data_IF_685211420800
#
_entry.id   IF_685211420800
#
_cell.length_a   1.000
_cell.length_b   1.000
_cell.length_c   1.000
_cell.angle_alpha   90.00
_cell.angle_beta   90.00
_cell.angle_gamma   90.00
#
_symmetry.space_group_name_H-M   'P 1'
#
loop_
_entity.id
_entity.type
_entity.pdbx_description
1 polymer ?
#
# COMPACT_ATOMS: atom_id res chain seq x y z
N UNK A 1 31.24 16.12 -14.79
CA UNK A 1 30.46 15.22 -15.96
C UNK A 1 28.93 16.66 -15.92
N UNK A 2 28.88 16.53 -14.50
CA UNK A 2 27.62 17.46 -14.50
C UNK A 2 27.10 18.39 -15.23
N UNK A 3 28.19 19.43 -15.20
CA UNK A 3 28.14 20.76 -16.17
C UNK A 3 27.53 20.22 -17.99
N UNK A 4 28.11 19.09 -18.21
CA UNK A 4 27.62 18.50 -19.63
C UNK A 4 26.28 18.71 -19.36
N UNK A 5 25.81 17.67 -18.76
CA UNK A 5 24.49 17.65 -18.30
C UNK A 5 23.54 18.55 -18.04
N UNK A 6 23.33 19.06 -16.96
CA UNK A 6 22.73 20.60 -17.15
C UNK A 6 22.66 21.64 -18.60
N UNK A 7 23.64 21.36 -19.41
CA UNK A 7 23.21 22.14 -21.06
C UNK A 7 22.53 21.07 -21.89
N UNK A 8 22.52 19.83 -21.56
CA UNK A 8 21.98 19.21 -22.60
C UNK A 8 20.10 19.48 -22.21
N UNK A 9 20.07 18.89 -20.90
CA UNK A 9 18.76 19.51 -20.67
C UNK A 9 18.29 20.55 -20.79
N UNK A 10 18.65 21.54 -20.42
CA UNK A 10 18.50 22.92 -21.00
C UNK A 10 17.86 23.30 -22.22
N UNK A 11 19.00 22.54 -22.93
CA UNK A 11 18.93 22.66 -24.26
C UNK A 11 17.38 21.97 -25.09
N UNK A 12 17.32 20.68 -24.47
CA UNK A 12 15.65 19.87 -24.97
C UNK A 12 15.27 20.85 -24.59
N UNK A 13 14.90 21.00 -22.94
CA UNK A 13 13.61 22.37 -22.72
C UNK A 13 13.31 23.38 -23.31
N UNK A 14 14.28 24.17 -23.76
CA UNK A 14 14.39 25.54 -24.87
C UNK A 14 13.53 24.78 -26.11
N UNK A 15 14.03 23.56 -26.90
CA UNK A 15 13.65 22.95 -28.35
C UNK A 15 11.98 22.68 -27.75
N UNK A 16 11.95 21.78 -26.74
CA UNK A 16 10.37 21.78 -26.61
C UNK A 16 9.20 22.57 -26.64
N UNK A 17 9.87 23.40 -25.34
CA UNK A 17 9.04 24.49 -25.39
C UNK A 17 8.57 25.30 -26.43
N UNK A 18 9.52 26.04 -27.41
CA UNK A 18 9.31 26.31 -28.33
C UNK A 18 8.90 26.21 -29.66
N UNK A 19 8.77 24.66 -29.80
CA UNK A 19 7.98 23.42 -30.62
C UNK A 19 6.42 23.63 -30.43
N UNK A 20 6.12 23.18 -28.63
CA UNK A 20 4.70 23.08 -28.49
C UNK A 20 4.09 23.80 -28.17
N UNK A 21 4.95 25.17 -27.88
CA UNK A 21 3.63 26.43 -27.27
C UNK A 21 3.03 25.56 -25.85
N UNK A 22 2.30 26.71 -25.42
CA UNK A 22 1.35 26.92 -24.39
C UNK A 22 0.60 25.91 -23.59
N UNK A 23 -0.08 25.11 -24.76
CA UNK A 23 -1.06 24.33 -24.70
C UNK A 23 -0.41 22.40 -24.36
N UNK A 24 1.31 22.89 -24.40
CA UNK A 24 2.07 21.53 -24.28
C UNK A 24 1.84 20.98 -22.96
N UNK A 25 1.59 21.92 -21.93
CA UNK A 25 1.31 21.32 -20.55
C UNK A 25 0.39 20.52 -20.45
N UNK A 26 -1.02 20.91 -21.15
CA UNK A 26 -2.17 20.30 -20.96
C UNK A 26 -1.79 18.44 -21.63
N UNK A 27 -1.74 18.31 -22.42
CA UNK A 27 -1.27 16.84 -23.32
C UNK A 27 -0.19 16.64 -21.96
N UNK A 28 1.17 17.15 -21.59
CA UNK A 28 2.06 16.57 -20.64
C UNK A 28 1.49 15.70 -19.60
N UNK A 29 0.47 16.33 -19.06
CA UNK A 29 0.06 15.98 -17.37
C UNK A 29 -0.69 14.61 -18.04
N UNK A 30 -1.87 14.91 -18.77
CA UNK A 30 -2.61 13.24 -19.49
C UNK A 30 -1.80 12.84 -19.90
N UNK A 31 -0.76 12.84 -20.70
CA UNK A 31 0.17 11.77 -21.20
C UNK A 31 0.94 11.06 -19.90
N UNK A 32 1.25 11.90 -18.84
CA UNK A 32 2.13 11.27 -17.91
C UNK A 32 1.68 10.45 -16.75
N UNK A 33 0.29 10.86 -16.70
CA UNK A 33 -0.36 9.72 -15.80
C UNK A 33 -0.97 8.42 -16.92
N UNK A 34 -1.50 8.64 -17.70
CA UNK A 34 -1.73 7.26 -18.80
C UNK A 34 -0.49 6.39 -19.07
N UNK A 35 0.69 7.50 -18.87
CA UNK A 35 2.04 6.29 -19.22
C UNK A 35 1.93 5.40 -17.82
N UNK A 36 2.18 6.15 -17.05
CA UNK A 36 2.73 5.57 -15.67
C UNK A 36 2.15 4.43 -15.10
N UNK A 37 0.41 4.70 -15.42
CA UNK A 37 -0.49 3.52 -14.86
C UNK A 37 -0.63 2.10 -16.14
N UNK A 38 0.22 2.41 -17.42
CA UNK A 38 0.13 1.48 -17.98
C UNK A 38 1.41 0.61 -18.20
N UNK A 39 2.70 1.25 -17.67
CA UNK A 39 3.68 0.99 -17.05
C UNK A 39 3.26 0.04 -15.90
N UNK A 40 2.46 0.40 -14.93
CA UNK A 40 2.32 -0.32 -13.59
C UNK A 40 1.36 -1.32 -13.73
N UNK A 41 0.43 -1.51 -14.99
CA UNK A 41 -0.03 -2.75 -15.35
C UNK A 41 0.76 -3.78 -15.94
N UNK A 42 1.66 -3.16 -16.45
CA UNK A 42 2.29 -4.25 -17.52
C UNK A 42 3.58 -5.06 -16.57
N UNK A 43 4.03 -4.83 -15.24
CA UNK A 43 4.87 -5.45 -14.36
C UNK A 43 3.99 -6.80 -13.65
N UNK A 44 5.15 -7.91 -14.12
CA UNK A 44 5.08 -9.26 -13.96
C UNK A 44 4.36 -9.55 -12.10
N UNK A 45 3.66 -10.67 -11.85
CA UNK A 45 3.54 -10.36 -10.48
C UNK A 45 4.47 -10.87 -9.89
N UNK A 46 5.04 -11.88 -10.19
CA UNK A 46 6.62 -12.19 -9.66
C UNK A 46 7.63 -11.39 -8.93
N UNK A 47 7.51 -9.85 -10.05
CA UNK A 47 8.06 -8.87 -9.50
C UNK A 47 8.04 -8.03 -8.31
N UNK A 48 6.57 -7.59 -8.47
CA UNK A 48 6.11 -7.18 -7.38
C UNK A 48 6.59 -8.02 -6.13
N UNK A 49 6.13 -9.43 -6.15
CA UNK A 49 6.52 -10.54 -4.96
C UNK A 49 7.52 -10.05 -4.34
N UNK A 50 8.75 -10.57 -5.24
CA UNK A 50 10.43 -10.02 -4.97
C UNK A 50 10.52 -8.53 -4.14
N UNK A 51 10.01 -7.83 -4.75
CA UNK A 51 9.85 -6.07 -4.34
C UNK A 51 9.27 -6.33 -3.22
N UNK A 52 8.18 -7.16 -3.06
CA UNK A 52 7.62 -7.09 -1.33
C UNK A 52 8.53 -8.07 -0.41
N UNK A 53 9.02 -8.82 -1.12
CA UNK A 53 10.33 -9.75 -0.39
C UNK A 53 11.29 -8.42 0.27
N UNK A 54 12.08 -8.12 -1.13
CA UNK A 54 13.12 -6.92 -0.38
C UNK A 54 12.54 -5.38 0.18
N UNK A 55 11.39 -5.16 0.75
CA UNK A 55 10.82 -4.15 1.68
C UNK A 55 11.07 -4.83 2.85
N UNK A 56 10.20 -5.74 2.84
CA UNK A 56 10.38 -6.62 4.12
C UNK A 56 12.01 -7.32 4.32
N UNK A 57 12.74 -7.67 3.75
CA UNK A 57 14.34 -7.31 4.15
C UNK A 57 14.76 -6.03 4.66
N UNK A 58 14.42 -4.83 3.88
CA UNK A 58 14.89 -3.91 4.37
C UNK A 58 14.01 -2.97 5.77
N UNK A 59 13.28 -3.40 6.12
CA UNK A 59 12.54 -3.57 7.73
C UNK A 59 13.84 -3.83 8.66
N UNK A 60 15.14 -5.17 8.60
CA UNK A 60 16.13 -5.64 9.24
C UNK A 60 16.91 -4.16 9.91
N UNK A 61 17.25 -3.17 8.93
CA UNK A 61 17.85 -1.99 9.20
C UNK A 61 16.95 -1.24 10.37
N UNK A 62 15.96 -1.04 10.29
CA UNK A 62 14.91 -0.58 11.08
C UNK A 62 14.72 -1.07 12.66
N UNK A 63 14.88 -2.08 12.51
CA UNK A 63 14.57 -3.13 13.49
C UNK A 63 15.65 -3.12 14.34
N UNK A 64 17.06 -3.33 13.73
CA UNK A 64 18.20 -2.82 14.61
C UNK A 64 18.52 -1.63 15.32
N UNK A 65 18.35 -0.28 14.75
CA UNK A 65 18.49 0.49 15.04
C UNK A 65 17.47 0.41 16.04
N UNK A 66 16.16 0.26 16.48
CA UNK A 66 15.00 0.15 17.61
C UNK A 66 15.40 -0.85 18.37
N UNK A 67 16.49 -1.95 17.82
CA UNK A 67 17.28 -2.35 19.55
C UNK A 67 18.52 -1.99 19.83
N UNK A 68 19.23 -1.07 19.01
CA UNK A 68 20.45 -0.17 19.55
C UNK A 68 19.86 0.96 20.53
N UNK A 69 18.80 1.33 20.48
CA UNK A 69 17.74 2.50 21.33
C UNK A 69 17.49 1.64 22.21
N UNK A 70 16.96 0.57 22.55
CA UNK A 70 16.22 0.00 23.92
C UNK A 70 17.75 -0.33 24.55
N UNK A 71 18.91 -0.79 24.02
CA UNK A 71 19.82 -0.82 24.56
C UNK A 71 20.59 0.06 25.54
N UNK A 72 20.33 0.90 24.59
CA UNK A 72 21.21 2.48 25.17
C UNK A 72 20.49 2.82 26.65
N UNK A 73 18.84 2.64 26.40
CA UNK A 73 17.45 3.05 27.31
C UNK A 73 17.89 2.19 28.25
N UNK A 74 17.89 1.06 28.39
CA UNK A 74 18.83 0.35 29.42
C UNK A 74 19.52 0.17 30.02
N UNK A 75 20.61 0.78 29.40
CA UNK A 75 21.70 1.20 29.62
C UNK A 75 21.40 2.64 31.06
N UNK A 76 21.00 3.57 30.11
CA UNK A 76 20.40 4.89 31.16
C UNK A 76 19.61 4.26 32.51
N UNK A 77 18.70 3.46 32.39
CA UNK A 77 17.82 2.56 33.48
C UNK A 77 18.59 2.49 34.72
N UNK A 78 19.72 1.46 33.99
CA UNK A 78 20.71 0.94 35.12
C UNK A 78 21.82 1.60 36.12
N UNK A 79 21.62 2.70 35.20
CA UNK A 79 22.91 3.82 35.50
C UNK A 79 22.19 5.01 36.30
N UNK A 80 20.96 5.14 36.07
CA UNK A 80 20.01 6.18 36.95
C UNK A 80 19.50 5.46 38.33
N UNK A 81 19.34 3.70 38.27
CA UNK A 81 18.92 3.03 39.10
C UNK A 81 20.50 3.15 40.24
N UNK A 82 21.73 3.49 40.10
CA UNK A 82 22.84 2.80 40.35
C UNK A 82 23.12 4.28 40.41
N UNK A 83 22.58 5.45 40.44
CA UNK A 83 22.89 7.08 40.91
C UNK A 83 21.91 7.00 42.01
N UNK A 84 20.57 6.72 41.95
CA UNK A 84 19.24 6.67 43.44
C UNK A 84 20.16 6.04 44.05
N UNK A 85 20.49 4.27 44.05
CA UNK A 85 21.08 3.42 45.08
C UNK A 85 22.43 4.79 45.93
N UNK A 86 23.28 4.96 45.09
CA UNK A 86 24.36 5.96 45.82
C UNK A 86 23.98 7.35 46.59
N UNK A 87 22.72 8.38 45.86
CA UNK A 87 22.37 9.07 46.93
C UNK A 87 21.21 8.55 47.99
N UNK A 88 20.71 7.86 47.85
CA UNK A 88 19.65 7.08 49.01
C UNK A 88 20.95 7.03 49.94
N UNK A 89 22.39 5.90 49.72
CA UNK A 89 22.73 6.13 51.05
C UNK A 89 23.57 6.92 51.35
N UNK A 90 23.81 7.68 50.59
CA UNK A 90 24.71 9.16 51.35
C UNK A 90 23.55 10.11 51.97
N UNK A 91 22.01 9.92 51.63
CA UNK A 91 21.36 10.37 52.63
C UNK A 91 21.02 9.75 53.70
N UNK A 92 21.05 8.54 54.05
CA UNK A 92 21.18 8.04 55.27
C UNK A 92 22.45 8.33 56.37
N UNK A 93 23.60 8.25 55.49
CA UNK A 93 24.87 8.77 56.62
C UNK A 93 24.43 10.22 56.84
N UNK A 94 23.46 11.34 55.90
CA UNK A 94 23.39 12.29 56.75
C UNK A 94 22.39 12.62 57.32
N UNK A 95 21.59 11.73 57.22
CA UNK A 95 20.43 11.35 58.17
C UNK A 95 21.21 11.28 59.70
N UNK A 96 21.63 9.96 60.12
CA UNK A 96 22.34 9.60 61.12
C UNK A 96 22.91 10.83 61.49
N UNK A 97 24.06 11.65 60.67
CA UNK A 97 24.96 12.57 61.53
C UNK A 97 23.74 13.98 61.75
N UNK A 98 22.82 14.29 60.84
CA UNK A 98 21.46 15.05 61.67
C UNK A 98 20.98 14.53 62.93
N UNK A 99 20.70 13.02 62.92
CA UNK A 99 20.23 12.68 64.05
C UNK A 99 20.54 12.82 65.54
N UNK A 100 22.02 12.60 65.03
CA UNK A 100 23.41 12.60 66.45
C UNK A 100 23.23 14.16 66.66
N UNK A 101 23.63 15.25 65.82
CA UNK A 101 23.47 16.53 66.13
C UNK A 101 22.14 17.30 66.81
N UNK A 102 21.16 16.61 66.56
CA UNK A 102 19.81 16.82 67.18
C UNK A 102 19.28 16.26 68.51
N UNK A 103 20.07 14.68 68.53
CA UNK A 103 20.56 14.26 69.91
C UNK A 103 21.07 15.43 71.09
N UNK A 104 22.51 15.55 70.50
CA UNK A 104 23.33 16.35 71.42
C UNK A 104 22.61 17.93 72.00
N UNK A 105 21.94 18.64 70.67
CA UNK A 105 21.50 19.93 70.82
C UNK A 105 20.37 19.53 71.80
N UNK A 106 19.69 18.39 72.59
CA UNK A 106 18.60 18.13 73.04
C UNK A 106 19.25 18.03 74.58
N UNK A 107 20.48 17.35 75.01
CA UNK A 107 21.34 17.17 75.98
C UNK A 107 21.75 18.79 77.12
N UNK A 108 20.79 19.76 76.58
CA UNK A 108 20.81 20.85 76.98
C UNK A 108 22.68 21.90 77.12
N UNK A 109 23.64 21.31 76.72
CA UNK A 109 25.13 21.98 76.79
C UNK A 109 25.53 23.12 75.97
N UNK A 110 26.07 23.85 76.51
CA UNK A 110 26.20 24.84 75.77
C UNK A 110 27.60 24.82 74.54
N UNK A 111 28.23 24.33 75.27
CA UNK A 111 29.67 23.78 74.36
C UNK A 111 29.76 22.28 74.12
N UNK A 112 29.62 22.12 72.69
CA UNK A 112 29.99 20.99 71.76
C UNK A 112 30.79 20.81 71.53
N UNK A 113 32.06 19.54 71.32
CA UNK A 113 33.08 19.21 70.68
C UNK A 113 33.47 18.49 69.50
N UNK A 114 33.58 18.62 68.39
CA UNK A 114 33.71 18.00 67.18
C UNK A 114 34.92 17.81 66.58
N UNK A 115 35.22 16.83 66.59
CA UNK A 115 36.77 16.43 65.73
C UNK A 115 37.22 17.22 67.07
N UNK A 116 38.36 18.16 66.38
CA UNK A 116 39.67 18.82 67.27
C UNK A 116 38.98 20.36 67.98
N UNK A 117 38.07 20.87 67.00
CA UNK A 117 37.21 21.99 67.06
C UNK A 117 35.93 22.13 68.63
N UNK A 118 36.54 22.89 69.21
CA UNK A 118 34.49 23.35 70.09
C UNK A 118 33.82 24.74 69.32
N UNK A 119 32.14 24.35 69.55
CA UNK A 119 31.29 24.84 69.10
C UNK A 119 30.59 25.49 69.73
N UNK A 120 29.94 26.70 70.15
CA UNK A 120 28.55 26.97 70.89
C UNK A 120 27.56 26.38 70.28
N UNK A 121 26.22 26.09 71.50
CA UNK A 121 25.01 25.94 71.14
C UNK A 121 24.58 26.62 69.61
N UNK A 122 24.81 28.22 69.75
CA UNK A 122 24.10 28.51 68.68
C UNK A 122 24.77 28.02 67.16
N UNK A 123 26.04 28.30 67.45
CA UNK A 123 26.75 28.00 65.83
C UNK A 123 26.25 26.13 65.52
N UNK A 124 26.25 25.38 66.23
CA UNK A 124 25.54 23.44 65.98
C UNK A 124 24.85 23.85 65.73
N UNK A 125 23.24 25.01 66.21
CA UNK A 125 21.91 24.76 66.42
C UNK A 125 21.77 25.30 64.50
N UNK A 126 22.84 26.13 64.05
CA UNK A 126 22.90 27.35 62.42
C UNK A 126 23.48 26.16 61.75
N UNK A 127 24.32 25.14 62.27
CA UNK A 127 24.95 24.18 61.05
C UNK A 127 23.83 22.91 61.11
N UNK A 128 23.26 22.71 61.96
CA UNK A 128 21.82 21.57 61.72
C UNK A 128 21.22 22.02 61.01
N UNK A 129 20.38 23.39 61.06
CA UNK A 129 19.55 24.32 59.87
C UNK A 129 19.98 24.04 58.27
N UNK A 130 21.46 24.53 58.44
CA UNK A 130 21.76 24.47 56.96
C UNK A 130 22.02 22.69 56.23
N UNK A 131 22.10 22.44 57.37
CA UNK A 131 22.31 20.43 57.19
C UNK A 131 20.94 19.94 56.75
N UNK A 132 20.25 20.24 57.68
CA UNK A 132 18.22 19.29 57.11
C UNK A 132 18.05 19.78 56.46
N UNK A 133 18.20 21.60 56.05
CA UNK A 133 17.80 21.86 54.96
C UNK A 133 18.12 21.72 53.54
N UNK A 134 19.88 21.19 53.44
CA UNK A 134 20.21 20.48 52.29
C UNK A 134 19.66 19.13 52.42
N UNK A 135 19.60 18.19 53.20
CA UNK A 135 18.92 16.84 53.98
C UNK A 135 17.17 16.57 52.64
N UNK A 136 16.69 17.67 52.92
CA UNK A 136 15.34 17.63 52.20
C UNK A 136 15.88 18.11 51.12
N UNK A 137 16.09 19.09 50.28
CA UNK A 137 16.58 19.37 49.26
C UNK A 137 17.05 18.18 48.25
N UNK A 138 18.00 17.22 48.89
CA UNK A 138 18.69 16.28 48.10
C UNK A 138 17.20 14.98 48.72
N UNK A 139 17.17 14.71 48.87
CA UNK A 139 15.41 13.77 49.63
C UNK A 139 14.52 13.99 48.48
N UNK A 140 14.41 15.57 48.04
CA UNK A 140 13.51 15.91 47.36
C UNK A 140 13.77 15.62 45.67
N UNK A 141 15.52 15.39 45.86
CA UNK A 141 15.89 15.48 44.39
C UNK A 141 15.92 13.70 44.12
N UNK A 142 16.11 12.98 45.24
CA UNK A 142 16.25 11.24 44.94
C UNK A 142 14.66 11.21 44.33
N UNK A 143 13.83 11.50 45.26
CA UNK A 143 12.55 10.90 45.13
C UNK A 143 11.66 11.73 43.21
N UNK A 144 12.32 12.73 43.01
CA UNK A 144 12.32 13.14 41.61
C UNK A 144 13.03 12.32 40.83
N UNK A 145 14.11 11.89 40.99
CA UNK A 145 15.13 10.80 39.96
C UNK A 145 14.26 9.43 40.04
N UNK A 146 13.29 8.94 41.08
CA UNK A 146 12.84 7.72 40.87
C UNK A 146 11.41 7.89 40.44
N UNK A 147 10.73 8.70 40.76
CA UNK A 147 9.57 9.65 39.56
C UNK A 147 10.26 9.03 37.83
N UNK A 148 11.22 9.63 37.67
CA UNK A 148 11.98 10.25 36.10
C UNK A 148 12.10 8.45 36.11
N UNK A 149 12.92 7.65 37.02
CA UNK A 149 13.07 6.19 36.44
C UNK A 149 11.83 5.32 36.43
N UNK A 150 10.71 5.84 37.26
CA UNK A 150 9.72 4.51 36.64
C UNK A 150 9.13 5.07 35.62
N UNK A 151 9.21 6.18 34.99
CA UNK A 151 8.58 7.14 34.12
C UNK A 151 9.41 6.59 32.65
N UNK A 152 11.08 6.42 32.54
CA UNK A 152 12.03 5.53 32.11
C UNK A 152 11.77 4.17 31.92
N UNK A 153 11.74 3.44 33.00
CA UNK A 153 11.17 1.67 32.84
C UNK A 153 10.01 1.17 32.26
N UNK A 154 8.55 2.26 32.47
CA UNK A 154 7.67 2.42 31.73
C UNK A 154 7.44 2.26 30.22
N UNK A 155 8.37 3.71 29.55
CA UNK A 155 8.88 4.14 28.68
C UNK A 155 9.79 2.95 27.63
N UNK A 156 10.72 2.07 28.21
CA UNK A 156 11.59 1.12 28.12
C UNK A 156 10.78 -0.02 27.81
N UNK A 157 9.57 -0.34 28.48
CA UNK A 157 8.46 -1.85 28.57
C UNK A 157 7.52 -1.45 27.24
N UNK A 158 7.23 -0.60 27.02
CA UNK A 158 6.57 -0.03 26.12
C UNK A 158 7.43 0.16 24.21
N UNK A 159 8.79 0.49 24.31
CA UNK A 159 9.66 0.31 23.71
C UNK A 159 9.90 -1.16 23.33
N UNK A 160 10.40 -2.06 24.36
CA UNK A 160 10.34 -3.54 23.95
C UNK A 160 8.81 -3.89 23.15
N UNK A 161 7.76 -4.23 23.83
CA UNK A 161 6.71 -4.38 23.67
C UNK A 161 6.42 -4.31 21.82
N UNK A 162 6.70 -3.13 21.52
CA UNK A 162 6.78 -2.39 19.76
C UNK A 162 7.38 -2.70 19.20
N UNK A 163 8.75 -3.64 19.73
CA UNK A 163 9.90 -3.98 18.97
C UNK A 163 9.44 -5.85 18.79
N UNK A 164 8.91 -6.08 19.76
CA UNK A 164 8.06 -7.33 19.63
C UNK A 164 7.09 -7.89 18.31
N UNK A 165 6.41 -6.48 18.37
CA UNK A 165 4.96 -6.40 17.72
C UNK A 165 5.87 -6.53 15.84
N UNK A 166 6.76 -5.78 15.92
CA UNK A 166 7.12 -5.20 15.09
C UNK A 166 8.35 -6.46 14.22
N UNK A 167 8.54 -7.12 15.32
CA UNK A 167 9.20 -8.56 14.58
C UNK A 167 8.12 -9.72 14.41
N UNK A 168 7.09 -9.55 15.18
CA UNK A 168 5.62 -10.41 14.59
C UNK A 168 5.51 -10.04 13.22
N UNK A 169 5.26 -8.88 12.89
CA UNK A 169 4.73 -8.12 11.38
C UNK A 169 5.71 -8.61 10.95
N UNK A 170 6.85 -8.40 10.69
CA UNK A 170 7.56 -8.65 9.67
C UNK A 170 7.88 -10.34 9.42
N UNK A 171 7.60 -10.67 10.44
CA UNK A 171 7.75 -12.99 10.14
C UNK A 171 5.78 -13.01 9.42
N UNK A 172 4.98 -11.97 9.88
CA UNK A 172 3.91 -12.38 9.39
C UNK A 172 4.29 -11.69 8.27
N UNK A 173 4.54 -10.98 7.07
CA UNK A 173 4.77 -10.46 6.38
C UNK A 173 5.58 -11.68 5.36
N UNK A 174 6.64 -12.07 5.60
CA UNK A 174 7.64 -12.94 5.35
C UNK A 174 6.47 -14.68 4.74
N UNK A 175 5.63 -14.69 6.11
CA UNK A 175 4.63 -16.04 5.66
C UNK A 175 3.49 -15.22 4.61
N UNK A 176 2.83 -14.23 4.13
CA UNK A 176 2.14 -13.57 3.21
C UNK A 176 3.18 -14.03 2.24
N UNK A 177 3.95 -13.87 2.19
CA UNK A 177 4.74 -13.62 0.87
C UNK A 177 4.83 -14.98 -0.16
N UNK A 178 5.64 -15.82 1.03
CA UNK A 178 5.49 -17.44 0.61
C UNK A 178 4.17 -18.05 0.29
N UNK A 179 3.00 -17.94 0.83
CA UNK A 179 1.46 -17.58 0.58
C UNK A 179 1.61 -17.21 -0.93
N UNK A 180 1.83 -15.66 -1.15
CA UNK A 180 1.31 -15.18 -2.53
C UNK A 180 2.37 -16.15 -3.63
N UNK A 181 3.68 -16.71 -3.53
CA UNK A 181 4.49 -17.11 -4.12
C UNK A 181 4.11 -18.51 -4.47
N UNK A 182 3.53 -19.09 -3.54
CA UNK A 182 2.31 -20.25 -3.92
C UNK A 182 1.02 -20.13 -4.42
N UNK A 183 0.74 -19.41 -4.65
CA UNK A 183 -0.88 -19.01 -5.02
C UNK A 183 0.21 -18.51 -6.48
N UNK A 184 1.16 -18.27 -6.84
CA UNK A 184 1.39 -17.65 -8.26
C UNK A 184 1.56 -19.01 -9.11
N UNK A 185 2.07 -19.76 -8.42
CA UNK A 185 2.95 -21.18 -9.04
C UNK A 185 1.94 -22.37 -9.27
N UNK A 186 0.45 -21.99 -8.50
CA UNK A 186 -0.85 -22.81 -8.51
C UNK A 186 -1.26 -22.32 -9.70
N UNK A 187 -1.66 -21.15 -10.36
CA UNK A 187 -2.11 -20.27 -11.06
C UNK A 187 -1.03 -20.60 -12.35
N UNK A 188 -0.23 -20.59 -12.82
CA UNK A 188 1.09 -20.44 -13.74
C UNK A 188 0.80 -22.27 -13.85
N UNK A 189 0.36 -23.12 -13.38
CA UNK A 189 0.34 -24.05 -13.54
C UNK A 189 -0.76 -24.86 -14.33
N UNK A 190 -2.08 -23.88 -13.98
CA UNK A 190 -3.22 -24.21 -14.48
C UNK A 190 -3.32 -23.53 -15.61
N UNK A 191 -2.98 -22.50 -15.90
CA UNK A 191 -2.97 -21.56 -17.32
C UNK A 191 -1.88 -22.58 -18.36
N UNK A 192 -1.08 -22.86 -17.93
CA UNK A 192 -0.08 -24.39 -18.38
C UNK A 192 -1.46 -25.41 -19.09
N UNK A 193 -1.67 -25.40 -18.14
CA UNK A 193 -2.82 -26.25 -18.22
C UNK A 193 -3.75 -26.23 -19.33
N UNK A 194 -4.70 -25.12 -19.19
CA UNK A 194 -5.57 -24.96 -20.06
C UNK A 194 -5.00 -24.09 -21.39
N UNK A 195 -3.43 -23.56 -21.37
CA UNK A 195 -3.54 -23.31 -22.31
C UNK A 195 -3.19 -24.80 -23.72
N UNK A 196 -2.75 -25.51 -23.27
CA UNK A 196 -2.57 -27.10 -23.69
C UNK A 196 -4.19 -27.69 -24.19
N UNK A 197 -4.89 -27.00 -23.78
CA UNK A 197 -6.40 -28.08 -23.85
C UNK A 197 -6.94 -26.90 -24.96
N UNK A 198 -6.75 -25.57 -25.34
CA UNK A 198 -7.26 -24.58 -26.26
C UNK A 198 -6.49 -24.25 -27.76
N UNK A 199 -6.50 -25.21 -28.71
CA UNK A 199 -6.23 -25.19 -29.91
C UNK A 199 -7.10 -24.62 -31.10
N UNK A 200 -7.36 -23.34 -31.32
CA UNK A 200 -8.37 -22.42 -32.10
C UNK A 200 -7.72 -22.28 -33.57
N UNK A 201 -6.91 -22.76 -33.87
CA UNK A 201 -5.97 -22.47 -34.87
C UNK A 201 -6.89 -23.33 -36.36
N UNK A 202 -7.09 -24.69 -35.84
CA UNK A 202 -8.48 -25.64 -36.31
C UNK A 202 -9.64 -24.90 -36.84
N UNK A 203 -10.05 -24.05 -35.59
CA UNK A 203 -11.27 -23.34 -36.02
C UNK A 203 -11.57 -22.27 -37.38
N UNK A 204 -10.60 -21.43 -36.92
CA UNK A 204 -9.85 -19.94 -37.26
C UNK A 204 -9.51 -20.63 -39.36
N UNK A 205 -9.14 -21.58 -39.45
CA UNK A 205 -8.76 -22.23 -40.50
C UNK A 205 -10.08 -22.29 -41.51
N UNK A 206 -11.00 -23.58 -40.71
CA UNK A 206 -11.96 -23.59 -41.27
C UNK A 206 -13.00 -22.90 -41.76
N UNK A 207 -13.34 -21.18 -40.60
CA UNK A 207 -13.85 -20.63 -40.97
C UNK A 207 -13.36 -20.03 -42.49
N UNK A 208 -12.58 -19.76 -42.65
CA UNK A 208 -11.75 -18.90 -43.76
C UNK A 208 -11.57 -19.96 -45.30
N UNK A 209 -12.04 -21.01 -44.75
CA UNK A 209 -12.32 -22.49 -46.00
C UNK A 209 -13.53 -21.73 -46.36
N UNK A 210 -14.51 -22.27 -45.21
CA UNK A 210 -15.98 -22.01 -45.96
C UNK A 210 -16.33 -20.63 -46.30
N UNK A 211 -15.59 -19.31 -45.92
CA UNK A 211 -15.71 -17.91 -46.44
C UNK A 211 -15.51 -18.08 -47.83
N UNK A 212 -14.14 -19.25 -48.30
CA UNK A 212 -13.56 -18.93 -49.98
C UNK A 212 -14.02 -19.73 -50.79
N UNK A 213 -14.97 -20.87 -50.30
CA UNK A 213 -16.07 -22.16 -50.69
C UNK A 213 -17.26 -21.09 -51.01
N UNK A 214 -18.13 -20.40 -50.25
CA UNK A 214 -18.74 -19.70 -50.78
C UNK A 214 -19.02 -18.47 -51.70
N UNK A 215 -17.90 -17.66 -51.84
CA UNK A 215 -16.91 -16.90 -52.75
C UNK A 215 -16.58 -17.38 -53.97
N UNK A 216 -16.15 -18.67 -54.32
CA UNK A 216 -16.26 -19.81 -55.77
C UNK A 216 -17.82 -20.24 -55.73
N UNK A 217 -18.67 -20.72 -55.26
CA UNK A 217 -20.02 -20.76 -55.35
C UNK A 217 -20.83 -19.51 -56.00
N UNK A 218 -20.72 -18.37 -55.47
CA UNK A 218 -20.83 -17.26 -56.02
C UNK A 218 -20.73 -16.65 -57.45
N UNK A 219 -19.40 -16.97 -57.63
CA UNK A 219 -18.80 -16.43 -58.92
C UNK A 219 -19.18 -17.84 -59.89
N UNK A 220 -19.34 -19.11 -59.81
CA UNK A 220 -20.01 -20.31 -60.60
C UNK A 220 -21.37 -19.70 -60.56
N UNK A 221 -22.00 -19.22 -60.06
CA UNK A 221 -23.85 -18.75 -59.96
C UNK A 221 -23.75 -17.75 -61.13
N UNK A 222 -22.79 -16.61 -60.52
CA UNK A 222 -22.95 -15.08 -61.75
C UNK A 222 -21.80 -15.81 -62.95
N UNK A 223 -21.05 -17.02 -63.51
CA UNK A 223 -21.16 -16.95 -64.62
C UNK A 223 -22.63 -17.88 -65.28
N UNK A 224 -22.76 -18.46 -64.48
CA UNK A 224 -24.26 -19.41 -65.11
C UNK A 224 -25.19 -18.45 -64.96
N UNK A 225 -25.51 -17.59 -64.42
CA UNK A 225 -26.65 -16.36 -65.11
C UNK A 225 -25.95 -15.33 -66.42
N UNK A 226 -24.48 -15.27 -66.06
CA UNK A 226 -24.00 -14.48 -67.42
C UNK A 226 -23.62 -15.38 -68.82
N UNK A 227 -23.87 -16.62 -68.57
CA UNK A 227 -23.35 -17.37 -69.48
C UNK A 227 -25.26 -17.98 -70.45
N UNK A 228 -26.31 -17.87 -69.42
CA UNK A 228 -27.61 -17.95 -69.51
C UNK A 228 -28.08 -16.76 -70.26
N UNK A 229 -27.43 -15.45 -70.11
CA UNK A 229 -27.67 -14.38 -70.94
C UNK A 229 -27.09 -14.05 -72.12
N UNK A 230 -26.39 -15.18 -72.21
CA UNK A 230 -25.43 -15.15 -73.82
C UNK A 230 -25.74 -16.25 -74.73
N UNK A 231 -27.36 -17.33 -74.25
CA UNK A 231 -27.47 -18.09 -74.99
C UNK A 231 -28.70 -16.95 -75.75
N UNK A 232 -28.42 -16.22 -76.66
CA UNK A 232 -29.02 -15.20 -78.12
C UNK A 232 -30.15 -15.92 -78.54
N UNK A 233 -31.44 -16.18 -78.00
CA UNK A 233 -32.64 -16.58 -78.32
C UNK A 233 -33.62 -15.47 -78.18
N UNK A 234 -34.30 -15.11 -79.15
CA UNK A 234 -35.51 -14.31 -79.04
C UNK A 234 -36.60 -14.43 -78.11
N UNK A 235 -37.67 -14.21 -77.05
CA UNK A 235 -38.83 -14.12 -76.93
C UNK A 235 -39.38 -13.02 -77.53
N UNK A 236 -39.99 -13.92 -78.79
CA UNK A 236 -41.38 -13.14 -79.22
C UNK A 236 -42.04 -14.49 -79.97
N UNK A 237 -43.68 -14.54 -79.83
CA UNK A 237 -44.09 -13.97 -79.09
C UNK A 237 -44.88 -14.66 -78.44
N UNK A 238 -45.82 -14.02 -77.01
CA UNK A 238 -47.27 -14.40 -76.72
C UNK A 238 -47.68 -12.91 -76.10
N UNK A 239 -48.74 -12.57 -76.83
CA UNK A 239 -49.59 -11.36 -76.86
C UNK A 239 -49.57 -10.32 -76.08
N UNK A 240 -49.42 -8.89 -76.41
CA UNK A 240 -49.70 -7.78 -75.52
C UNK A 240 -51.30 -8.25 -75.67
N UNK A 241 -52.18 -7.86 -74.33
CA UNK A 241 -53.39 -7.64 -74.07
C UNK A 241 -53.07 -6.68 -72.74
N UNK A 242 -53.38 -5.51 -73.06
CA UNK A 242 -53.52 -3.85 -72.22
C UNK A 242 -54.22 -3.26 -72.84
N UNK A 243 -55.28 -2.17 -71.96
CA UNK A 243 -54.85 -2.46 -70.71
C UNK A 243 -56.26 -3.13 -69.79
N UNK A 244 -57.11 -2.58 -68.64
CA UNK A 244 -56.94 -2.08 -67.43
C UNK A 244 -56.87 -2.72 -66.28
N UNK A 245 -56.80 -2.66 -65.17
CA UNK A 245 -57.20 -1.29 -64.47
C UNK A 245 -55.78 -1.22 -62.87
N UNK A 246 -55.16 -0.17 -62.51
CA UNK A 246 -54.64 -0.24 -61.38
C UNK A 246 -54.74 0.93 -60.11
N UNK A 247 -55.96 0.79 -60.45
CA UNK A 247 -56.80 1.82 -58.85
C UNK A 247 -57.02 0.66 -57.70
N UNK A 248 -57.44 -1.05 -58.01
CA UNK A 248 -57.80 -1.87 -57.14
C UNK A 248 -56.39 -2.55 -56.21
N UNK A 249 -55.04 -2.45 -56.58
CA UNK A 249 -54.21 -3.26 -56.33
C UNK A 249 -53.58 -2.00 -54.97
N UNK A 250 -53.92 -0.66 -55.50
CA UNK A 250 -53.45 0.64 -54.10
C UNK A 250 -54.56 0.61 -53.12
N UNK A 251 -55.50 0.12 -53.54
CA UNK A 251 -56.47 0.21 -52.32
C UNK A 251 -56.05 -0.85 -51.46
N UNK A 252 -55.30 -2.14 -51.73
CA UNK A 252 -54.94 -2.99 -50.85
C UNK A 252 -53.87 -2.66 -50.09
N UNK A 253 -52.78 -1.98 -49.79
CA UNK A 253 -51.68 -1.31 -49.86
C UNK A 253 -51.97 -0.28 -48.55
N UNK A 254 -52.78 0.69 -48.79
CA UNK A 254 -53.64 1.47 -47.83
C UNK A 254 -54.74 1.91 -46.81
N UNK A 255 -55.50 0.46 -46.83
CA UNK A 255 -56.55 0.49 -45.50
C UNK A 255 -57.37 -0.60 -46.15
N UNK A 256 -57.59 -1.47 -44.97
CA UNK A 256 -57.39 -1.67 -43.50
C UNK A 256 -58.50 -1.75 -42.40
N UNK A 257 -58.03 -2.43 -41.36
CA UNK A 257 -58.99 -2.51 -39.95
C UNK A 257 -58.70 -3.40 -39.08
N UNK A 258 -57.86 -2.51 -37.91
CA UNK A 258 -58.15 -3.13 -36.32
C UNK A 258 -58.35 -4.16 -36.14
N UNK A 259 -57.38 -4.66 -35.28
CA UNK A 259 -58.22 -5.23 -33.88
C UNK A 259 -59.07 -7.15 -34.59
N UNK A 260 -58.88 -8.62 -33.92
CA UNK A 260 -58.93 -7.97 -31.78
C UNK A 260 -58.87 -9.67 -31.65
N UNK A 261 -57.46 -9.82 -30.87
CA UNK A 261 -57.76 -10.93 -29.73
C UNK A 261 -57.96 -12.68 -29.90
N UNK A 262 -57.80 -13.81 -29.10
CA UNK A 262 -57.34 -14.71 -29.63
C UNK A 262 -56.91 -16.08 -29.25
N UNK A 263 -56.05 -17.08 -29.04
CA UNK A 263 -55.81 -17.75 -28.84
C UNK A 263 -57.36 -18.79 -27.97
N UNK A 264 -57.82 -20.12 -28.54
CA UNK A 264 -57.39 -21.44 -27.55
C UNK A 264 -58.18 -22.48 -28.24
N UNK A 265 -57.94 -23.85 -27.99
CA UNK A 265 -58.16 -24.81 -27.67
C UNK A 265 -58.48 -25.79 -29.11
N UNK A 266 -58.11 -26.77 -28.79
CA UNK A 266 -58.75 -28.54 -28.42
C UNK A 266 -58.90 -29.44 -29.66
N UNK A 267 -58.25 -30.72 -29.22
CA UNK A 267 -59.01 -32.41 -29.79
C UNK A 267 -59.52 -32.34 -30.78
N UNK A 268 -59.32 -33.79 -31.35
CA UNK A 268 -59.88 -34.56 -31.26
C UNK A 268 -59.20 -35.74 -32.04
N UNK A 269 -59.03 -36.80 -31.25
CA UNK A 269 -59.04 -38.47 -31.88
C UNK A 269 -58.24 -38.72 -33.34
N UNK A 270 -57.87 -40.11 -33.52
CA UNK A 270 -57.69 -41.37 -32.45
C UNK A 270 -56.43 -42.10 -32.24
#
# INVERSE_FOLDING_TARGET
MVKKIALGTLAVAAVSTFVFGRDAMSYLTTGADNVRDAVRSGVPVEFEIERARKEVENLTPEIRNSLHVIAEQEVEVQNLRTSIARQAEKLESQEESILTLSSDLKSGDETFKYASRTYNRKAVQKDLADRFNRFKLAEDAVERDRQSLTAKEQALESMKVKLEEMLSARKDLEVEIDRLEARLRSVEAAETIASLEIDDSQLARTRNLITEIHKELDVRQKMVDAESNFTGTIPVEQELATPEDIEAEVAAYFGGQESEIPDAALVSHV
#
